data_IF_349580005056
#
_entry.id   IF_349580005056
#
_cell.length_a   1.000
_cell.length_b   1.000
_cell.length_c   1.000
_cell.angle_alpha   90.00
_cell.angle_beta   90.00
_cell.angle_gamma   90.00
#
_symmetry.space_group_name_H-M   'P 1'
#
loop_
_entity.id
_entity.type
_entity.pdbx_description
1 polymer ?
#
# COMPACT_ATOMS: atom_id res chain seq x y z
N UNK A 1 -10.09 -6.85 22.52
CA UNK A 1 -9.29 -6.23 20.84
C UNK A 1 -10.61 -6.24 19.77
N UNK A 2 -10.77 -4.75 19.20
CA UNK A 2 -12.02 -5.10 18.23
C UNK A 2 -10.93 -5.73 16.82
N UNK A 3 -11.06 -6.30 16.34
CA UNK A 3 -10.81 -7.14 15.30
C UNK A 3 -11.51 -6.34 13.45
N UNK A 4 -10.57 -5.68 12.71
CA UNK A 4 -11.56 -5.18 11.48
C UNK A 4 -11.16 -6.31 10.54
N UNK A 5 -12.32 -7.10 9.80
CA UNK A 5 -12.09 -7.68 8.58
C UNK A 5 -12.29 -7.09 7.47
N UNK A 6 -10.76 -6.73 6.57
CA UNK A 6 -10.82 -6.35 5.64
C UNK A 6 -10.60 -7.15 3.78
N UNK A 7 -11.01 -8.25 4.42
CA UNK A 7 -10.91 -9.44 3.12
C UNK A 7 -11.79 -8.81 2.12
N UNK A 8 -10.64 -9.32 0.96
CA UNK A 8 -11.47 -8.53 -0.29
C UNK A 8 -11.70 -7.21 -0.44
N UNK A 9 -10.67 -6.31 0.31
CA UNK A 9 -10.59 -4.60 0.35
C UNK A 9 -9.36 -4.43 0.14
N UNK A 10 -9.19 -3.48 -0.94
CA UNK A 10 -8.16 -3.22 -1.49
C UNK A 10 -7.90 -1.59 -0.78
N UNK A 11 -6.46 -1.10 -0.10
CA UNK A 11 -6.14 -0.06 0.74
C UNK A 11 -5.07 0.19 -0.15
N UNK A 12 -5.02 1.54 -0.70
CA UNK A 12 -3.84 2.80 -1.03
C UNK A 12 -3.48 3.45 0.43
N UNK A 13 -2.04 3.41 0.56
CA UNK A 13 -1.81 4.06 1.63
C UNK A 13 -0.16 4.75 1.34
N UNK A 14 -0.98 6.14 1.04
CA UNK A 14 0.52 6.84 0.49
C UNK A 14 1.36 7.17 2.45
N UNK A 15 2.41 7.42 1.90
CA UNK A 15 3.90 7.10 2.77
C UNK A 15 3.11 6.10 3.20
N UNK A 16 3.57 4.76 3.17
CA UNK A 16 3.04 3.53 3.39
C UNK A 16 4.22 2.42 4.02
N UNK A 17 5.28 2.98 3.69
CA UNK A 17 6.89 2.15 3.60
C UNK A 17 7.45 2.63 4.67
N UNK A 18 7.40 4.11 5.50
CA UNK A 18 8.03 4.50 6.98
C UNK A 18 7.06 4.86 8.13
N UNK A 19 7.54 5.14 9.40
CA UNK A 19 7.02 5.41 10.35
C UNK A 19 5.33 5.23 10.55
N UNK A 20 4.74 6.29 10.67
CA UNK A 20 3.27 6.06 11.01
C UNK A 20 2.37 5.12 9.64
N UNK A 21 2.85 5.34 8.64
CA UNK A 21 1.82 4.59 7.23
C UNK A 21 2.55 2.95 7.10
N UNK A 22 3.34 2.50 7.89
CA UNK A 22 3.89 1.58 7.48
C UNK A 22 3.07 0.54 8.78
N UNK A 23 3.10 1.39 9.67
CA UNK A 23 1.87 0.39 11.08
C UNK A 23 0.48 0.44 10.33
N UNK A 24 0.12 1.64 9.69
CA UNK A 24 -1.41 1.27 9.34
C UNK A 24 -0.82 0.32 8.20
N UNK A 25 -0.07 0.34 7.51
CA UNK A 25 -0.12 -0.87 6.12
C UNK A 25 0.24 -2.01 6.43
N UNK A 26 0.49 -2.40 8.21
CA UNK A 26 0.96 -4.04 8.59
C UNK A 26 -0.61 -4.06 9.26
N UNK A 27 -1.42 -3.29 10.09
CA UNK A 27 -2.70 -3.29 10.47
C UNK A 27 -3.63 -3.57 9.45
N UNK A 28 -3.27 -3.43 7.98
CA UNK A 28 -4.31 -3.50 6.95
C UNK A 28 -3.85 -5.22 6.24
N UNK A 29 -2.99 -5.45 6.88
CA UNK A 29 -2.19 -6.51 6.01
C UNK A 29 -3.12 -7.54 6.82
N UNK A 30 -3.03 -7.62 8.21
CA UNK A 30 -3.35 -8.35 9.33
C UNK A 30 -4.67 -8.68 9.46
N UNK A 31 -5.64 -7.69 9.04
CA UNK A 31 -7.46 -7.16 8.55
C UNK A 31 -7.41 -8.25 7.58
N UNK A 32 -6.60 -8.72 6.47
CA UNK A 32 -6.67 -9.46 5.22
C UNK A 32 -7.27 -8.85 4.00
N UNK A 33 -6.47 -7.17 3.94
CA UNK A 33 -6.85 -6.55 2.82
C UNK A 33 -5.36 -6.85 1.88
N UNK A 34 -5.45 -6.42 0.68
CA UNK A 34 -4.68 -6.50 0.12
C UNK A 34 -4.20 -4.68 -0.11
N UNK A 35 -2.89 -4.07 0.01
CA UNK A 35 -2.44 -3.06 0.46
C UNK A 35 -1.68 -2.74 -0.84
N UNK A 36 -1.70 -1.41 -1.15
CA UNK A 36 -0.99 -1.01 -2.37
C UNK A 36 -0.01 0.77 -1.63
N UNK A 37 1.39 0.30 -1.39
CA UNK A 37 1.98 1.50 -0.73
C UNK A 37 2.06 2.44 -1.94
N UNK A 38 2.20 3.73 -1.62
CA UNK A 38 2.18 4.73 -2.51
C UNK A 38 3.27 5.82 -1.65
N UNK A 39 4.84 5.55 -2.15
CA UNK A 39 5.56 5.92 -1.14
C UNK A 39 6.93 6.72 -2.78
N UNK A 40 7.32 7.78 -2.49
CA UNK A 40 8.26 8.21 -3.10
C UNK A 40 9.89 7.92 -3.36
N UNK A 41 9.74 7.17 -1.91
CA UNK A 41 10.87 6.49 -1.50
C UNK A 41 11.39 5.13 -2.22
N UNK A 42 11.34 4.66 -2.96
CA UNK A 42 11.67 3.33 -3.57
C UNK A 42 12.55 2.25 -2.68
N UNK A 43 13.38 3.01 -1.71
CA UNK A 43 14.76 2.22 -1.08
C UNK A 43 13.79 1.86 -0.06
N UNK A 44 12.66 2.65 0.81
CA UNK A 44 12.08 2.30 1.95
C UNK A 44 10.79 1.35 1.56
N UNK A 45 10.55 1.52 0.38
CA UNK A 45 9.20 0.87 -0.28
C UNK A 45 9.78 -0.55 -0.03
N UNK A 46 10.59 -1.04 -1.23
CA UNK A 46 11.38 -2.39 -1.12
C UNK A 46 11.65 -2.77 0.66
N UNK A 47 12.39 -1.63 1.33
CA UNK A 47 12.37 -2.57 2.50
C UNK A 47 11.23 -2.82 3.55
N UNK A 48 10.11 -2.27 3.01
CA UNK A 48 8.46 -2.13 3.93
C UNK A 48 7.80 -3.71 3.25
N UNK A 49 8.45 -4.21 1.76
CA UNK A 49 7.93 -5.26 1.10
C UNK A 49 8.65 -6.27 1.41
N UNK A 50 10.23 -6.40 2.12
CA UNK A 50 10.81 -7.19 2.99
C UNK A 50 10.25 -7.79 4.55
N UNK A 51 9.81 -6.60 4.94
CA UNK A 51 9.72 -6.59 6.40
C UNK A 51 8.57 -7.36 6.73
N UNK A 52 7.36 -6.58 5.65
CA UNK A 52 5.84 -7.12 5.95
C UNK A 52 5.91 -8.98 5.63
N UNK A 53 6.84 -8.86 4.48
CA UNK A 53 6.72 -10.16 3.61
C UNK A 53 5.28 -10.77 3.46
N UNK A 54 3.98 -9.87 2.75
CA UNK A 54 2.81 -10.61 2.49
C UNK A 54 2.38 -10.29 1.13
N UNK A 55 2.13 -11.47 0.47
CA UNK A 55 1.61 -11.48 -0.87
C UNK A 55 0.08 -10.62 -0.92
N UNK A 56 0.11 -10.35 -0.38
CA UNK A 56 -1.17 -9.04 -0.16
C UNK A 56 -0.40 -7.80 -0.58
N UNK A 57 1.03 -7.14 -0.36
CA UNK A 57 1.46 -6.33 -0.32
C UNK A 57 2.26 -6.04 -1.40
N UNK A 58 1.96 -4.56 -1.92
CA UNK A 58 2.79 -4.54 -3.15
C UNK A 58 3.45 -2.66 -3.05
N UNK A 59 3.43 -2.05 -3.84
CA UNK A 59 3.87 -0.53 -3.78
C UNK A 59 4.30 -0.18 -5.79
N UNK A 60 3.72 1.05 -5.29
CA UNK A 60 4.28 1.76 -6.58
C UNK A 60 4.84 3.43 -5.65
N UNK A 61 5.83 3.68 -6.60
CA UNK A 61 6.32 4.76 -6.68
C UNK A 61 5.64 6.08 -6.86
N UNK A 62 5.31 6.67 -6.53
CA UNK A 62 4.41 8.27 -6.14
C UNK A 62 4.75 9.08 -6.15
N UNK A 63 4.78 10.35 -6.33
CA UNK A 63 4.71 11.79 -6.05
C UNK A 63 3.55 12.06 -5.96
N UNK A 64 2.61 12.52 -4.53
CA UNK A 64 1.69 12.56 -4.55
C UNK A 64 1.12 13.78 -5.04
N UNK A 65 2.29 14.67 -5.32
CA UNK A 65 1.88 16.06 -5.58
C UNK A 65 1.98 16.30 -7.11
N UNK A 66 1.84 14.77 -7.83
CA UNK A 66 2.00 15.06 -9.72
C UNK A 66 0.52 14.20 -9.83
N UNK A 67 -0.61 14.99 -9.77
CA UNK A 67 -1.46 14.45 -10.00
C UNK A 67 -1.78 13.34 -11.36
N UNK A 68 -1.44 13.55 -12.37
CA UNK A 68 -1.24 12.53 -13.77
C UNK A 68 -1.18 11.36 -13.26
N UNK A 69 0.20 11.47 -12.30
CA UNK A 69 1.08 10.08 -11.96
C UNK A 69 0.01 9.48 -11.02
N UNK A 70 -0.92 10.38 -10.16
CA UNK A 70 -1.60 10.00 -9.17
C UNK A 70 -2.79 9.00 -10.46
N UNK A 71 -3.58 9.29 -11.02
CA UNK A 71 -4.05 9.22 -12.04
C UNK A 71 -4.10 7.59 -13.02
N UNK A 72 -2.84 7.60 -13.52
CA UNK A 72 -2.24 6.63 -13.86
C UNK A 72 -2.21 5.15 -12.89
N UNK A 73 -1.73 5.22 -11.68
CA UNK A 73 -1.33 4.86 -10.56
C UNK A 73 -2.82 3.92 -10.33
N UNK A 74 -3.78 5.03 -10.27
CA UNK A 74 -5.00 4.14 -9.61
C UNK A 74 -5.65 3.64 -11.12
N UNK A 75 -5.50 3.50 -11.93
CA UNK A 75 -5.71 2.87 -13.22
C UNK A 75 -4.61 1.31 -13.51
N UNK A 76 -3.99 1.65 -12.61
CA UNK A 76 -2.61 0.21 -12.75
C UNK A 76 -3.35 -0.63 -11.16
N UNK A 77 -3.87 0.01 -10.70
CA UNK A 77 -4.41 -0.04 -9.14
C UNK A 77 -5.59 -1.01 -9.49
N UNK A 78 -6.46 -0.52 -9.90
CA UNK A 78 -8.08 -0.99 -10.80
C UNK A 78 -7.78 -2.24 -11.49
N UNK A 79 -6.77 -2.30 -12.79
CA UNK A 79 -6.40 -3.49 -13.70
C UNK A 79 -5.76 -4.64 -12.73
N UNK A 80 -5.05 -4.74 -11.52
CA UNK A 80 -4.63 -6.08 -10.54
C UNK A 80 -5.48 -6.20 -10.23
N UNK A 81 -6.40 -5.12 -9.60
CA UNK A 81 -7.19 -5.94 -8.11
C UNK A 81 -8.39 -5.95 -8.39
N UNK A 82 -8.96 -5.95 -9.65
CA UNK A 82 -10.36 -6.15 -9.50
C UNK A 82 -11.40 -5.74 -10.73
#
# INVERSE_FOLDING_TARGET
MIKFDLTDKVAIVTGGAQGFGLAITERFIEAGAKVVIWDIDESAAKKAIDKVNSENLSYQIVDVSNFEIINKNLKEVENKQG
#
